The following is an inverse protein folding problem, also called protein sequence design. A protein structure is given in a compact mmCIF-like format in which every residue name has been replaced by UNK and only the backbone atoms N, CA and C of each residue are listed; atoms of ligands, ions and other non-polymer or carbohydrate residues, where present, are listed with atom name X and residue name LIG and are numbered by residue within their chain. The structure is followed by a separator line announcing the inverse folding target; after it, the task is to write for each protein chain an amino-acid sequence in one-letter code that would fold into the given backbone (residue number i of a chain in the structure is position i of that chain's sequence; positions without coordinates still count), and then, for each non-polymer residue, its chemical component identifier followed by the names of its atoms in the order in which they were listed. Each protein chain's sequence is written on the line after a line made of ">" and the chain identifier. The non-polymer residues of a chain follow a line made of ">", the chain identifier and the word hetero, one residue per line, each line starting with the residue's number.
data_IF_967768262072
#
_entry.id   IF_967768262072
#
_cell.length_a   1.000
_cell.length_b   1.000
_cell.length_c   1.000
_cell.angle_alpha   90.00
_cell.angle_beta   90.00
_cell.angle_gamma   90.00
#
_symmetry.space_group_name_H-M   'P 1'
#
loop_
_entity.id
_entity.type
_entity.pdbx_description
1 polymer ?
#
# COMPACT_ATOMS: atom_id res chain seq x y z
N UNK A 1 25.13 2.42 18.00
CA UNK A 1 23.86 1.41 17.83
C UNK A 1 23.95 0.89 16.79
N UNK A 2 23.75 -0.48 16.26
CA UNK A 2 23.95 -1.05 15.08
C UNK A 2 22.71 -0.61 14.47
N UNK A 3 23.12 -0.33 13.35
CA UNK A 3 21.97 0.12 11.86
C UNK A 3 21.49 -1.26 11.64
N UNK A 4 20.51 -1.98 11.77
CA UNK A 4 19.48 -2.44 11.21
C UNK A 4 19.31 -2.52 10.07
N UNK A 5 19.82 -3.47 9.32
CA UNK A 5 19.81 -3.54 7.78
C UNK A 5 18.57 -3.58 7.07
N UNK A 6 17.97 -3.10 6.32
CA UNK A 6 16.85 -2.97 5.70
C UNK A 6 16.45 -4.27 5.29
N UNK A 7 14.96 -4.94 4.99
CA UNK A 7 14.89 -6.34 4.52
C UNK A 7 14.81 -6.07 3.03
N UNK A 8 15.64 -7.13 2.52
CA UNK A 8 15.74 -7.09 0.90
C UNK A 8 14.05 -7.75 0.31
N UNK A 9 13.69 -6.95 -0.69
CA UNK A 9 12.86 -7.48 -1.68
C UNK A 9 13.26 -8.88 -2.22
N UNK A 10 12.58 -10.00 -2.13
CA UNK A 10 13.20 -11.11 -2.23
C UNK A 10 11.92 -11.87 -3.42
N UNK A 11 12.21 -11.67 -4.60
CA UNK A 11 11.19 -12.43 -5.47
C UNK A 11 11.05 -13.90 -5.30
N UNK A 12 10.11 -14.48 -5.09
CA UNK A 12 9.87 -15.85 -4.82
C UNK A 12 8.71 -16.79 -5.81
N UNK A 13 9.05 -17.79 -6.05
CA UNK A 13 8.07 -18.27 -7.45
C UNK A 13 6.72 -19.28 -6.64
N UNK A 14 5.77 -18.61 -7.25
CA UNK A 14 4.32 -19.28 -6.45
C UNK A 14 3.29 -19.47 -7.84
N UNK A 15 1.92 -19.62 -7.78
CA UNK A 15 1.38 -19.89 -8.55
C UNK A 15 0.62 -18.03 -9.12
N UNK A 16 0.92 -18.44 -10.52
CA UNK A 16 1.32 -17.31 -11.55
C UNK A 16 2.33 -16.97 -11.81
N UNK A 17 3.60 -16.90 -11.20
CA UNK A 17 4.74 -16.67 -11.90
C UNK A 17 5.82 -15.92 -10.38
N UNK A 18 6.92 -14.69 -11.00
CA UNK A 18 7.29 -14.55 -9.85
C UNK A 18 6.28 -13.44 -8.81
N UNK A 19 6.77 -13.44 -7.61
CA UNK A 19 5.96 -12.53 -6.51
C UNK A 19 7.26 -11.84 -5.05
N UNK A 20 6.53 -10.38 -5.04
CA UNK A 20 6.62 -10.19 -3.95
C UNK A 20 6.31 -10.44 -2.92
N UNK A 21 6.16 -11.60 -1.79
CA UNK A 21 5.08 -12.01 -0.74
C UNK A 21 5.69 -11.56 0.36
N UNK A 22 4.76 -11.07 1.44
CA UNK A 22 5.87 -10.68 2.70
C UNK A 22 4.71 -10.76 3.87
N UNK A 23 4.54 -11.87 4.80
CA UNK A 23 5.55 -13.43 5.26
C UNK A 23 5.36 -13.92 3.55
N UNK A 24 6.52 -15.09 3.06
CA UNK A 24 6.45 -15.77 1.93
C UNK A 24 5.24 -17.04 2.28
N UNK A 25 4.54 -16.36 3.34
CA UNK A 25 3.06 -17.72 3.55
C UNK A 25 2.07 -16.94 4.07
N UNK A 26 0.87 -17.46 3.72
CA UNK A 26 -0.10 -16.79 4.58
C UNK A 26 -0.52 -16.46 5.79
N UNK A 27 -0.39 -15.23 6.26
CA UNK A 27 -0.23 -14.87 7.64
C UNK A 27 -1.73 -14.21 8.09
N UNK A 28 -1.76 -14.03 9.52
CA UNK A 28 -2.56 -13.01 10.14
C UNK A 28 -2.18 -11.75 9.61
N UNK A 29 -1.42 -11.52 9.42
CA UNK A 29 -0.33 -9.98 8.69
C UNK A 29 0.24 -10.25 7.33
N UNK A 30 0.69 -9.21 6.75
CA UNK A 30 0.57 -8.97 4.96
C UNK A 30 1.24 -7.64 5.29
N UNK A 31 2.85 -7.45 5.17
CA UNK A 31 3.49 -6.58 4.72
C UNK A 31 3.91 -6.08 3.29
N UNK A 32 3.75 -6.76 2.34
CA UNK A 32 4.00 -6.81 0.82
C UNK A 32 3.33 -8.08 0.28
N UNK A 33 2.61 -7.43 -1.23
CA UNK A 33 2.30 -8.19 -1.95
C UNK A 33 1.89 -7.62 -3.57
N UNK A 34 3.09 -8.10 -4.66
CA UNK A 34 2.97 -7.38 -5.61
C UNK A 34 4.14 -8.14 -6.31
N UNK A 35 4.31 -7.73 -8.02
CA UNK A 35 4.74 -8.34 -8.90
C UNK A 35 6.35 -7.95 -9.32
N UNK A 36 7.43 -7.97 -9.15
CA UNK A 36 9.02 -7.80 -9.52
C UNK A 36 8.70 -6.79 -10.29
N UNK A 37 9.82 -5.90 -9.75
CA UNK A 37 10.09 -4.99 -11.04
C UNK A 37 10.95 -3.60 -10.76
N UNK A 38 10.99 -2.28 -11.64
CA UNK A 38 11.79 -1.26 -11.00
C UNK A 38 11.03 -0.39 -10.69
N UNK A 39 10.21 0.22 -11.31
CA UNK A 39 9.18 0.78 -11.19
C UNK A 39 8.29 0.91 -10.83
N UNK A 40 7.43 0.29 -10.08
CA UNK A 40 6.12 -0.14 -9.46
C UNK A 40 5.52 0.93 -8.96
N UNK A 41 4.10 1.13 -9.44
CA UNK A 41 2.79 1.42 -8.89
C UNK A 41 2.49 0.80 -7.34
N UNK A 42 2.89 1.37 -6.16
CA UNK A 42 2.62 0.99 -4.83
C UNK A 42 1.02 1.56 -4.80
N UNK A 43 0.21 1.11 -4.97
CA UNK A 43 -1.32 1.34 -4.04
C UNK A 43 -1.17 0.67 -2.09
N UNK A 44 -1.66 2.20 -1.74
CA UNK A 44 -1.78 2.03 -0.05
C UNK A 44 -3.21 1.85 0.04
N UNK A 45 -3.45 0.85 0.50
CA UNK A 45 -4.88 0.47 1.33
C UNK A 45 -4.91 0.73 2.70
N UNK A 46 -6.01 0.25 3.41
CA UNK A 46 -6.39 0.66 4.83
C UNK A 46 -5.72 -0.89 5.24
N UNK A 47 -5.97 -2.08 4.85
CA UNK A 47 -5.76 -3.04 5.88
C UNK A 47 -5.86 -4.40 4.61
N UNK A 48 -4.80 -5.63 4.61
CA UNK A 48 -5.16 -6.47 3.85
C UNK A 48 -5.89 -7.52 4.21
N UNK A 49 -6.72 -8.09 2.80
CA UNK A 49 -8.01 -8.60 3.14
C UNK A 49 -7.60 -10.30 2.61
N UNK A 50 -7.82 -11.11 1.64
CA UNK A 50 -7.38 -12.36 1.32
C UNK A 50 -6.43 -12.81 0.19
N UNK A 51 -6.40 -11.38 -0.64
CA UNK A 51 -5.35 -11.87 -1.49
C UNK A 51 -3.70 -12.12 -1.48
N UNK A 52 -3.50 -12.96 -2.29
CA UNK A 52 -2.22 -13.46 -1.58
C UNK A 52 -1.66 -14.18 -3.56
N UNK A 53 -0.47 -14.70 -3.72
CA UNK A 53 0.10 -15.54 -5.10
C UNK A 53 -1.01 -16.24 -5.56
N UNK A 54 -1.22 -15.96 -6.78
CA UNK A 54 -2.04 -17.17 -7.90
C UNK A 54 -3.77 -16.43 -7.33
N UNK A 55 -4.04 -16.16 -5.97
CA UNK A 55 -5.40 -15.61 -5.34
C UNK A 55 -5.40 -14.01 -5.33
N UNK A 56 -5.80 -13.60 -6.58
CA UNK A 56 -6.02 -12.12 -6.19
C UNK A 56 -7.89 -11.76 -6.03
N UNK A 57 -7.79 -10.77 -4.91
CA UNK A 57 -8.90 -10.08 -4.81
C UNK A 57 -9.43 -9.15 -5.63
N UNK A 58 -10.55 -8.82 -6.19
CA UNK A 58 -11.40 -7.60 -6.92
C UNK A 58 -10.18 -6.28 -6.56
N UNK A 59 -9.88 -5.70 -5.43
CA UNK A 59 -9.10 -4.98 -5.96
C UNK A 59 -7.69 -4.95 -6.28
N UNK A 60 -6.91 -5.96 -5.37
CA UNK A 60 -5.83 -6.26 -6.14
C UNK A 60 -5.83 -6.43 -7.66
N UNK A 61 -6.88 -7.12 -8.35
CA UNK A 61 -6.84 -7.08 -9.60
C UNK A 61 -7.02 -5.58 -10.17
N UNK A 62 -7.80 -4.92 -9.49
CA UNK A 62 -7.82 -3.26 -10.06
C UNK A 62 -6.78 -2.48 -10.06
N UNK A 63 -5.74 -2.95 -9.03
CA UNK A 63 -3.99 -2.44 -8.54
C UNK A 63 -3.83 -2.99 -10.16
N UNK A 64 -3.33 -4.27 -10.26
CA UNK A 64 -2.59 -4.65 -11.35
C UNK A 64 -2.95 -4.58 -12.88
N UNK A 65 -4.43 -4.15 -12.82
CA UNK A 65 -5.06 -3.72 -14.17
C UNK A 65 -4.45 -2.26 -14.45
N UNK A 66 -4.82 -1.21 -13.30
CA UNK A 66 -4.36 0.27 -13.54
C UNK A 66 -2.97 0.82 -13.76
N UNK A 67 -2.08 -0.74 -12.80
CA UNK A 67 -0.59 -0.27 -13.17
C UNK A 67 -0.02 -0.23 -14.75
N UNK A 68 -0.65 -1.73 -15.06
CA UNK A 68 -0.30 -1.85 -16.36
C UNK A 68 -0.79 -1.00 -17.56
N UNK A 69 -2.04 -0.69 -17.25
CA UNK A 69 -2.72 0.68 -18.06
C UNK A 69 -2.02 1.93 -18.24
N UNK A 70 -1.11 2.10 -17.20
CA UNK A 70 -0.88 3.42 -17.04
C UNK A 70 1.00 3.26 -17.23
N UNK A 71 1.44 2.34 -17.80
CA UNK A 71 2.84 2.35 -17.90
C UNK A 71 3.61 2.23 -17.26
N UNK A 72 3.08 1.11 -15.83
CA UNK A 72 4.01 0.73 -14.90
C UNK A 72 4.69 -0.61 -15.32
N UNK A 73 6.20 -0.84 -14.84
CA UNK A 73 6.59 -2.22 -15.24
C UNK A 73 6.10 -3.31 -13.93
N UNK A 74 5.33 -2.74 -12.87
CA UNK A 74 5.39 -3.65 -11.41
C UNK A 74 4.54 -3.19 -10.86
N UNK A 75 3.67 -3.69 -9.61
CA UNK A 75 2.90 -3.37 -8.72
C UNK A 75 3.22 -3.54 -7.36
N UNK A 76 2.91 -3.72 -6.36
CA UNK A 76 2.83 -3.73 -5.17
C UNK A 76 1.65 -2.57 -4.37
N UNK A 77 0.88 -4.01 -3.52
CA UNK A 77 -0.23 -3.43 -2.19
C UNK A 77 0.39 -3.67 -1.13
N UNK A 78 0.68 -2.03 -0.86
CA UNK A 78 0.62 -2.03 0.72
C UNK A 78 -0.40 -1.30 1.45
N UNK A 79 -0.18 -1.64 2.73
CA UNK A 79 -1.55 -0.79 3.61
C UNK A 79 -1.19 -0.60 4.48
N UNK A 80 -2.06 0.70 5.74
CA UNK A 80 -1.26 1.39 6.54
C UNK A 80 -1.29 0.43 7.68
N UNK A 81 -1.97 -0.55 7.53
CA UNK A 81 -1.77 -1.28 8.87
C UNK A 81 -1.75 -2.61 8.33
N UNK A 82 -0.74 -3.33 8.93
CA UNK A 82 -0.77 -4.99 7.95
C UNK A 82 -1.44 -5.96 8.44
N UNK A 83 -2.26 -5.66 9.60
CA UNK A 83 -3.49 -7.03 10.10
C UNK A 83 -4.07 -7.47 8.62
N UNK A 84 -4.31 -8.72 8.71
CA UNK A 84 -5.58 -9.03 7.48
C UNK A 84 -6.40 -9.07 8.23
N UNK A 85 -7.63 -8.83 8.07
CA UNK A 85 -9.01 -8.64 8.42
C UNK A 85 -9.83 -8.45 7.01
N UNK A 86 -11.11 -9.57 6.52
CA UNK A 86 -11.92 -9.50 5.57
C UNK A 86 -12.94 -8.03 5.71
N UNK A 87 -13.03 -8.06 6.77
CA UNK A 87 -13.76 -7.14 7.43
C UNK A 87 -13.75 -5.93 8.04
N UNK A 88 -13.40 -4.44 8.12
CA UNK A 88 -12.28 -3.66 8.83
C UNK A 88 -12.93 -3.47 10.16
N UNK A 89 -14.33 -3.51 10.60
CA UNK A 89 -14.55 -3.77 12.04
C UNK A 89 -13.86 -5.08 13.19
N UNK A 90 -12.96 -5.73 12.19
CA UNK A 90 -12.08 -6.64 12.83
C UNK A 90 -10.58 -6.61 12.82
N UNK A 91 -10.75 -5.23 12.75
CA UNK A 91 -8.98 -4.31 12.78
C UNK A 91 -9.04 -4.59 14.33
N UNK A 92 -7.62 -4.67 14.32
CA UNK A 92 -7.41 -4.47 16.21
C UNK A 92 -7.93 -2.30 16.46
N UNK A 93 -8.18 -2.76 17.93
CA UNK A 93 -8.55 -1.24 18.53
C UNK A 93 -7.34 -0.61 18.24
N UNK A 94 -6.42 -0.93 19.53
CA UNK A 94 -5.05 -0.74 19.48
C UNK A 94 -3.82 -1.10 18.42
N UNK A 95 -3.28 -0.43 17.56
CA UNK A 95 -2.24 -1.17 16.61
C UNK A 95 -0.97 -1.91 17.62
N UNK A 96 -0.61 -3.01 16.76
CA UNK A 96 0.69 -3.90 17.11
C UNK A 96 1.82 -2.67 17.18
N UNK A 97 1.95 -2.08 17.56
CA UNK A 97 3.22 -1.48 17.10
C UNK A 97 4.64 -2.38 16.94
N UNK A 98 4.83 -3.53 16.68
CA UNK A 98 5.80 -4.76 16.46
C UNK A 98 5.61 -4.47 14.98
N UNK A 99 4.47 -4.86 14.79
CA UNK A 99 3.69 -5.30 12.97
C UNK A 99 3.88 -3.68 12.68
N UNK A 100 3.70 -2.26 13.18
CA UNK A 100 3.71 -1.28 12.22
C UNK A 100 4.92 -1.14 12.28
N UNK A 101 5.97 -0.75 12.94
CA UNK A 101 7.55 -0.85 12.87
C UNK A 101 8.18 -1.66 11.94
N UNK A 102 8.39 -2.94 11.80
CA UNK A 102 8.40 -4.35 10.81
C UNK A 102 7.52 -3.93 9.56
N UNK A 103 6.17 -2.86 9.41
CA UNK A 103 5.84 -2.48 8.22
C UNK A 103 6.49 -1.52 7.60
N UNK A 104 6.84 -0.24 8.82
CA UNK A 104 7.87 0.50 8.32
C UNK A 104 9.28 0.36 7.16
N UNK A 105 9.43 -0.99 7.78
CA UNK A 105 10.92 -1.60 7.88
C UNK A 105 10.51 -1.91 5.98
N UNK A 106 9.80 -2.55 5.90
CA UNK A 106 9.50 -3.07 4.56
C UNK A 106 9.09 -2.00 3.45
N UNK A 107 8.10 -0.79 4.21
CA UNK A 107 8.14 0.31 3.22
C UNK A 107 9.15 1.09 2.81
N UNK A 108 10.48 1.05 3.47
CA UNK A 108 11.62 2.06 3.45
C UNK A 108 12.24 0.79 2.85
N UNK A 109 12.42 -0.70 2.58
CA UNK A 109 13.02 -1.21 1.44
C UNK A 109 12.63 -0.91 0.33
N UNK A 110 11.45 -1.37 -0.08
CA UNK A 110 10.32 -0.68 -1.07
C UNK A 110 11.33 0.80 -1.39
N UNK A 111 11.04 1.25 -0.91
CA UNK A 111 11.92 3.09 -1.38
C UNK A 111 13.02 2.47 -1.92
N UNK A 112 13.85 1.79 -0.81
CA UNK A 112 15.33 1.65 -1.17
C UNK A 112 15.69 1.09 -2.43
N UNK A 113 15.22 0.07 -2.91
CA UNK A 113 15.37 -0.71 -3.70
C UNK A 113 14.67 -0.72 -4.78
N UNK A 114 13.61 0.24 -5.36
CA UNK A 114 12.52 0.50 -6.63
C UNK A 114 12.70 1.34 -6.50
N UNK A 115 11.62 2.00 -7.78
CA UNK A 115 11.82 3.66 -8.08
C UNK A 115 10.18 4.39 -8.13
N UNK A 116 9.63 4.07 -7.11
CA UNK A 116 8.10 3.99 -6.80
C UNK A 116 7.37 5.31 -6.95
N UNK A 117 6.49 4.80 -7.85
CA UNK A 117 5.49 5.74 -7.62
C UNK A 117 4.09 5.52 -6.59
N UNK A 118 4.18 6.31 -5.52
CA UNK A 118 3.14 5.72 -4.05
C UNK A 118 1.28 6.47 -5.03
N UNK A 119 0.83 5.35 -4.32
CA UNK A 119 -1.03 5.56 -4.90
C UNK A 119 -1.68 5.67 -3.24
N UNK A 120 -2.11 6.84 -3.20
CA UNK A 120 -3.28 7.02 -2.37
C UNK A 120 -4.71 6.51 -2.84
N UNK A 121 -5.30 5.35 -1.82
CA UNK A 121 -6.12 4.15 -2.22
C UNK A 121 -7.37 3.84 -0.99
N UNK A 122 -6.80 4.55 0.26
CA UNK A 122 -7.57 4.19 1.00
C UNK A 122 -9.09 4.57 1.35
N UNK A 123 -9.70 4.81 0.72
CA UNK A 123 -10.94 5.92 0.60
C UNK A 123 -11.27 6.38 2.22
N UNK A 124 -12.59 6.03 2.39
CA UNK A 124 -13.22 6.46 3.72
C UNK A 124 -12.40 5.21 5.22
N UNK A 125 -11.98 4.50 4.74
CA UNK A 125 -11.33 3.60 5.76
C UNK A 125 -11.10 3.89 6.55
N UNK A 126 -9.66 4.76 6.54
CA UNK A 126 -8.88 5.56 6.65
C UNK A 126 -9.87 6.62 8.27
N UNK A 127 -10.77 6.70 8.54
CA UNK A 127 -11.08 6.82 9.46
C UNK A 127 -11.98 5.93 10.78
N UNK A 128 -11.54 4.57 10.12
CA UNK A 128 -12.27 3.40 10.92
C UNK A 128 -11.56 3.21 12.23
N UNK A 129 -10.30 3.39 12.25
CA UNK A 129 -9.47 3.71 13.63
C UNK A 129 -9.03 4.72 13.79
N UNK A 130 -8.71 5.55 15.45
CA UNK A 130 -7.97 7.07 15.46
C UNK A 130 -6.66 6.65 15.51
N UNK A 131 -5.65 5.77 15.23
CA UNK A 131 -4.39 5.25 14.65
C UNK A 131 -4.25 5.76 13.62
N UNK A 132 -5.07 4.98 12.60
CA UNK A 132 -4.14 4.86 11.00
C UNK A 132 -4.11 6.57 10.57
N UNK A 133 -4.25 7.59 10.90
CA UNK A 133 -3.80 8.85 10.06
C UNK A 133 -2.53 8.73 10.60
N UNK A 134 -2.67 8.67 11.77
CA UNK A 134 -0.83 8.75 12.63
C UNK A 134 0.17 7.86 12.04
N UNK A 135 -0.48 6.53 11.44
CA UNK A 135 0.42 5.67 11.14
C UNK A 135 0.45 5.72 9.44
N UNK A 136 -0.48 6.84 9.16
CA UNK A 136 -0.23 7.25 7.57
C UNK A 136 0.81 8.60 7.40
N UNK A 137 1.12 9.12 8.64
CA UNK A 137 2.44 10.21 8.81
C UNK A 137 3.48 9.52 8.54
N UNK A 138 3.88 8.79 9.79
CA UNK A 138 4.75 8.03 9.82
C UNK A 138 5.33 7.13 8.21
N UNK A 139 4.28 6.88 7.35
CA UNK A 139 4.87 6.30 5.77
C UNK A 139 4.95 7.48 5.23
N UNK A 140 4.29 8.60 5.22
CA UNK A 140 4.53 9.68 4.20
C UNK A 140 5.65 10.24 4.32
N UNK A 141 6.37 10.60 5.64
CA UNK A 141 7.60 10.82 5.91
C UNK A 141 8.54 9.94 5.73
N UNK A 142 8.63 8.64 5.39
CA UNK A 142 9.64 7.87 4.82
C UNK A 142 9.70 8.65 3.23
N UNK A 143 8.34 8.43 2.73
CA UNK A 143 8.20 9.20 1.12
C UNK A 143 8.76 10.33 1.08
N UNK A 144 8.33 11.52 1.70
CA UNK A 144 9.14 12.56 1.85
C UNK A 144 10.41 12.73 1.78
N UNK A 145 11.48 12.37 2.31
CA UNK A 145 12.84 11.89 2.30
C UNK A 145 13.61 11.48 1.42
N UNK A 146 12.73 10.93 0.38
CA UNK A 146 12.99 9.92 -0.98
C UNK A 146 12.57 11.20 -1.92
N UNK A 147 11.79 11.80 -2.05
CA UNK A 147 10.77 13.03 -2.88
C UNK A 147 10.01 12.15 -3.42
N UNK A 148 9.79 10.93 -2.87
CA UNK A 148 8.54 9.78 -4.09
C UNK A 148 7.38 10.58 -4.22
N UNK A 149 7.32 10.57 -5.49
CA UNK A 149 5.75 11.19 -5.84
C UNK A 149 4.33 10.44 -5.40
N UNK A 150 3.02 11.30 -5.01
CA UNK A 150 2.18 10.20 -4.64
C UNK A 150 1.06 10.48 -5.17
N UNK A 151 0.10 9.92 -6.23
CA UNK A 151 -0.80 10.39 -7.10
C UNK A 151 -1.98 9.70 -6.48
N UNK A 152 -3.21 9.72 -6.85
CA UNK A 152 -4.67 8.80 -6.67
C UNK A 152 -5.54 9.20 -7.84
N UNK A 153 -6.19 8.17 -8.15
CA UNK A 153 -7.21 7.99 -9.11
C UNK A 153 -8.53 8.46 -9.05
N UNK A 154 -8.97 8.75 -10.51
CA UNK A 154 -11.19 8.66 -9.92
C UNK A 154 -11.52 10.11 -8.88
N UNK A 155 -12.65 10.46 -8.96
CA UNK A 155 -12.98 11.36 -8.00
C UNK A 155 -13.00 11.02 -6.44
N UNK A 156 -11.91 11.89 -5.88
CA UNK A 156 -12.26 12.05 -3.98
C UNK A 156 -13.36 11.76 -3.54
N UNK A 157 -13.51 11.61 -2.23
CA UNK A 157 -14.79 11.77 -1.69
C UNK A 157 -15.34 12.97 -1.46
N UNK A 158 -16.40 13.41 -0.73
CA UNK A 158 -16.95 14.89 -0.52
C UNK A 158 -15.68 15.40 1.14
N UNK A 159 -15.51 14.53 1.79
CA UNK A 159 -14.58 14.68 2.77
C UNK A 159 -13.08 14.83 2.72
N UNK A 160 -12.83 14.79 0.94
CA UNK A 160 -11.31 14.85 0.31
C UNK A 160 -10.37 13.55 0.17
N UNK A 161 -10.98 12.04 1.04
CA UNK A 161 -10.40 10.83 0.77
C UNK A 161 -10.10 10.74 -0.51
N UNK A 162 -8.99 9.98 -0.97
CA UNK A 162 -8.70 9.34 -2.15
C UNK A 162 -9.63 8.10 -2.46
N UNK A 163 -9.77 7.78 -3.76
CA UNK A 163 -11.28 6.76 -4.09
C UNK A 163 -10.16 4.97 -4.02
N UNK A 164 -11.16 4.35 -3.71
CA UNK A 164 -10.52 2.79 -3.37
C UNK A 164 -10.37 2.51 -4.84
N UNK A 165 -9.71 1.48 -5.05
CA UNK A 165 -9.58 0.87 -6.45
C UNK A 165 -10.26 0.12 -7.09
N UNK A 166 -11.39 -0.79 -6.34
CA UNK A 166 -12.18 -1.47 -6.32
C UNK A 166 -13.39 -1.17 -7.34
N UNK A 167 -13.50 -0.13 -7.60
CA UNK A 167 -14.71 0.82 -8.96
C UNK A 167 -14.01 1.70 -9.63
N UNK A 168 -12.83 1.76 -9.84
CA UNK A 168 -12.07 2.69 -10.89
C UNK A 168 -12.28 2.01 -12.56
N UNK A 169 -12.63 2.69 -13.03
CA UNK A 169 -12.53 2.51 -14.54
C UNK A 169 -11.42 1.91 -15.14
N UNK A 170 -11.20 1.46 -16.20
CA UNK A 170 -9.89 1.00 -16.85
C UNK A 170 -9.48 1.91 -17.34
N UNK A 171 -9.41 3.14 -17.92
CA UNK A 171 -8.64 4.07 -18.31
C UNK A 171 -8.91 5.13 -17.19
N UNK A 172 -9.05 4.79 -16.18
CA UNK A 172 -8.69 6.06 -14.71
C UNK A 172 -6.83 6.24 -14.63
N UNK A 173 -6.86 7.79 -15.09
CA UNK A 173 -5.67 8.02 -14.98
C UNK A 173 -5.03 8.29 -13.97
N UNK A 174 -3.89 8.70 -13.60
CA UNK A 174 -3.21 9.01 -11.90
C UNK A 174 -3.39 10.77 -12.39
N UNK A 175 -3.82 11.34 -11.37
CA UNK A 175 -3.93 12.75 -10.97
C UNK A 175 -2.77 13.15 -9.68
N UNK A 176 -2.09 13.82 -9.46
CA UNK A 176 -0.99 14.36 -8.36
C UNK A 176 -1.62 15.12 -7.28
N UNK A 177 -1.39 14.17 -6.35
CA UNK A 177 -2.04 13.74 -4.66
C UNK A 177 -0.94 14.40 -3.50
N UNK A 178 -1.50 15.81 -3.05
CA UNK A 178 -0.71 16.22 -1.94
C UNK A 178 -1.16 15.45 -0.81
N UNK A 179 -0.46 14.67 -0.50
CA UNK A 179 -0.83 13.70 0.88
C UNK A 179 -0.81 14.08 2.20
N UNK A 180 0.47 15.40 2.12
CA UNK A 180 0.87 16.03 3.29
C UNK A 180 -0.42 17.08 3.43
N UNK A 181 -0.50 17.95 3.00
CA UNK A 181 -1.93 18.65 3.14
C UNK A 181 -3.49 17.86 3.11
N UNK A 182 -3.45 16.91 2.47
CA UNK A 182 -4.62 15.74 2.94
C UNK A 182 -4.18 15.55 4.41
N UNK A 183 -3.43 15.28 4.71
CA UNK A 183 -3.55 14.69 6.20
C UNK A 183 -3.29 16.07 7.14
N UNK A 184 -3.26 17.23 6.81
CA UNK A 184 -3.36 18.23 7.60
C UNK A 184 -4.93 18.92 7.37
N UNK A 185 -5.21 18.92 6.54
CA UNK A 185 -6.73 19.39 6.35
C UNK A 185 -7.71 18.24 7.05
N UNK A 186 -7.64 17.40 6.92
CA UNK A 186 -8.44 15.70 6.95
C UNK A 186 -8.39 15.73 8.74
N UNK A 187 -7.27 15.90 8.86
CA UNK A 187 -7.09 15.11 10.20
C UNK A 187 -5.63 15.83 11.33
#
# INVERSE_FOLDING_TARGET
>A
METETLPVLTAGEYAGGLWYYEPHVYQPYRYVLGRPGERPLVCIGINPSTAQPGALDPTVKSVERLAAANGFDSWIMFNVYPQRATNPNDMDKTPDRALCDENLRWLAAVLAQTQPTMWAAWGTLIEKRPYLPGLMREMVALTRERGTPWVTFGRRSKAGHPHHPLYLRRDAAPEPFDVEGYLDTCF
#
